data_IF_180489956359
#
_entry.id   IF_180489956359
#
_cell.length_a   1.000
_cell.length_b   1.000
_cell.length_c   1.000
_cell.angle_alpha   90.00
_cell.angle_beta   90.00
_cell.angle_gamma   90.00
#
_symmetry.space_group_name_H-M   'P 1'
#
loop_
_entity.id
_entity.type
_entity.pdbx_description
1 polymer ?
#
# COMPACT_ATOMS: atom_id res chain seq x y z
N UNK A 1 -16.77 42.98 17.94
CA UNK A 1 -17.65 42.00 18.51
C UNK A 1 -16.56 41.06 16.75
N UNK A 2 -15.50 40.38 17.35
CA UNK A 2 -14.81 39.59 16.46
C UNK A 2 -15.47 38.17 16.31
N UNK A 3 -15.90 38.36 15.48
CA UNK A 3 -15.95 36.82 15.27
C UNK A 3 -14.66 35.74 15.34
N UNK A 4 -14.63 34.95 16.18
CA UNK A 4 -13.65 33.55 15.96
C UNK A 4 -14.16 32.84 15.23
N UNK A 5 -13.88 32.41 14.08
CA UNK A 5 -14.17 31.51 12.96
C UNK A 5 -12.83 30.85 13.49
N UNK A 6 -14.31 30.12 13.99
CA UNK A 6 -12.84 28.26 14.76
C UNK A 6 -13.30 27.93 13.45
N UNK A 7 -11.66 27.76 12.86
CA UNK A 7 -11.54 27.23 11.48
C UNK A 7 -11.79 25.51 12.48
N UNK A 8 -12.47 24.87 12.33
CA UNK A 8 -12.96 23.54 12.62
C UNK A 8 -12.10 22.46 11.93
N UNK A 9 -10.87 22.01 12.75
CA UNK A 9 -9.85 21.27 12.11
C UNK A 9 -10.68 19.96 11.25
N UNK A 10 -10.57 19.78 9.44
CA UNK A 10 -11.46 19.00 8.80
C UNK A 10 -10.49 17.39 9.17
N UNK A 11 -11.75 16.30 9.17
CA UNK A 11 -11.86 15.01 8.94
C UNK A 11 -11.48 14.18 7.64
N UNK A 12 -10.60 13.63 7.63
CA UNK A 12 -9.76 12.85 6.49
C UNK A 12 -10.19 11.37 7.13
N UNK A 13 -11.21 10.71 5.91
CA UNK A 13 -11.20 9.00 5.99
C UNK A 13 -10.07 8.44 5.16
N UNK A 14 -8.60 7.78 5.72
CA UNK A 14 -7.92 7.20 4.94
C UNK A 14 -7.94 5.77 4.66
N UNK A 15 -8.52 5.06 3.39
CA UNK A 15 -8.52 4.05 3.40
C UNK A 15 -7.79 3.05 2.43
N UNK A 16 -6.54 2.24 3.21
CA UNK A 16 -5.86 1.50 2.01
C UNK A 16 -6.88 0.26 1.34
N UNK A 17 -6.37 -0.29 0.57
CA UNK A 17 -6.18 -1.74 -0.19
C UNK A 17 -5.52 -2.72 0.89
N UNK A 18 -6.45 -4.06 0.91
CA UNK A 18 -6.20 -5.40 1.19
C UNK A 18 -5.07 -5.84 0.44
N UNK A 19 -3.90 -5.80 -0.65
CA UNK A 19 -3.53 -6.93 -1.45
C UNK A 19 -2.04 -6.90 -0.77
N UNK A 20 -1.93 -6.78 0.23
CA UNK A 20 -0.68 -6.87 1.06
C UNK A 20 -0.67 -5.55 1.81
N UNK A 21 0.95 -5.22 2.23
CA UNK A 21 1.21 -4.20 3.34
C UNK A 21 2.01 -2.88 2.57
N UNK A 22 1.64 -3.29 1.13
CA UNK A 22 2.16 -2.42 0.42
C UNK A 22 1.66 -0.71 0.65
N UNK A 23 0.25 -1.32 0.28
CA UNK A 23 -0.97 0.13 0.59
C UNK A 23 -0.71 0.50 2.11
N UNK A 24 -0.96 -0.28 2.86
CA UNK A 24 -0.66 0.26 3.78
C UNK A 24 0.27 1.30 4.45
N UNK A 25 1.58 0.29 4.25
CA UNK A 25 2.91 1.31 4.48
C UNK A 25 3.21 2.85 3.95
N UNK A 26 2.55 3.09 2.78
CA UNK A 26 3.07 3.99 2.11
C UNK A 26 1.68 5.13 2.75
N UNK A 27 0.83 4.57 3.01
CA UNK A 27 -0.29 5.65 3.70
C UNK A 27 0.13 6.46 4.66
N UNK A 28 1.24 5.53 6.30
CA UNK A 28 1.60 6.40 6.90
C UNK A 28 2.64 7.63 7.21
N UNK A 29 2.93 7.95 5.55
CA UNK A 29 3.56 9.36 5.77
C UNK A 29 2.28 10.11 5.30
N UNK A 30 1.48 9.69 4.57
CA UNK A 30 0.06 10.33 4.55
C UNK A 30 -0.54 11.27 5.57
N UNK A 31 -0.45 9.79 6.25
CA UNK A 31 -1.50 10.20 8.10
C UNK A 31 -0.67 10.98 8.70
N UNK A 32 0.98 10.58 8.54
CA UNK A 32 1.80 11.61 9.54
C UNK A 32 1.73 13.06 9.23
N UNK A 33 2.01 12.97 8.16
CA UNK A 33 1.40 14.91 7.36
C UNK A 33 0.22 15.23 7.38
N UNK A 34 -0.82 14.47 7.24
CA UNK A 34 -2.36 15.03 7.67
C UNK A 34 -2.41 15.19 9.11
N UNK A 35 -1.78 14.55 9.85
CA UNK A 35 -1.94 14.48 11.93
C UNK A 35 -1.32 16.31 12.25
N UNK A 36 -0.02 16.31 11.18
CA UNK A 36 1.04 17.54 11.62
C UNK A 36 -0.12 18.67 11.16
N UNK A 37 -0.39 18.40 10.44
CA UNK A 37 -0.83 19.77 9.33
C UNK A 37 -2.79 19.76 10.40
N UNK A 38 -2.84 19.38 11.26
CA UNK A 38 -3.71 19.20 12.05
C UNK A 38 -4.85 18.78 11.95
N UNK A 39 -5.26 17.95 10.92
CA UNK A 39 -6.77 17.18 10.32
C UNK A 39 -6.53 16.44 11.32
N UNK A 40 -8.40 16.14 11.84
CA UNK A 40 -8.25 14.35 12.35
C UNK A 40 -8.20 13.33 11.27
N UNK A 41 -7.57 12.23 11.71
CA UNK A 41 -8.02 11.01 10.62
C UNK A 41 -8.46 9.67 11.66
N UNK A 42 -8.80 9.44 10.53
CA UNK A 42 -10.08 8.24 10.27
C UNK A 42 -10.02 6.81 9.78
N UNK A 43 -9.29 6.09 9.79
CA UNK A 43 -8.49 4.86 9.50
C UNK A 43 -9.61 3.74 8.62
N UNK A 44 -10.34 3.75 7.88
CA UNK A 44 -11.01 2.36 6.98
C UNK A 44 -10.10 1.27 6.61
N UNK A 45 -9.98 0.54 7.11
CA UNK A 45 -8.98 -1.01 6.64
C UNK A 45 -9.51 -2.02 7.00
N UNK A 46 -9.20 -3.06 6.89
CA UNK A 46 -9.71 -4.19 7.17
C UNK A 46 -7.93 -5.51 7.16
N UNK A 47 -8.03 -6.66 7.93
CA UNK A 47 -7.22 -7.70 8.04
C UNK A 47 -5.51 -7.14 8.22
N UNK A 48 -4.95 -7.66 7.56
CA UNK A 48 -3.59 -7.24 8.02
C UNK A 48 -3.08 -5.86 7.86
N UNK A 49 -3.36 -4.83 6.79
CA UNK A 49 -3.44 -3.60 6.56
C UNK A 49 -3.91 -2.51 7.61
N UNK A 50 -5.17 -3.24 8.88
CA UNK A 50 -5.60 -3.06 9.82
C UNK A 50 -4.83 -2.90 11.17
N UNK A 51 -4.57 -3.85 11.03
CA UNK A 51 -3.22 -4.63 12.00
C UNK A 51 -2.17 -3.99 12.03
N UNK A 52 -1.80 -3.86 10.85
CA UNK A 52 -0.65 -2.88 10.89
C UNK A 52 -0.93 -1.36 11.29
N UNK A 53 -1.57 -0.87 10.68
CA UNK A 53 -1.74 0.72 10.96
C UNK A 53 -2.38 0.67 12.47
N UNK A 54 -3.01 -0.33 13.18
CA UNK A 54 -3.26 0.01 14.40
C UNK A 54 -2.13 -0.05 15.54
N UNK A 55 -0.73 -0.84 15.01
CA UNK A 55 0.33 -0.96 15.83
C UNK A 55 1.20 0.67 15.60
N UNK A 56 0.90 0.76 14.30
CA UNK A 56 1.70 2.03 13.79
C UNK A 56 1.03 3.60 14.67
N UNK A 57 -0.07 3.58 14.52
CA UNK A 57 -1.23 4.80 15.31
C UNK A 57 -2.27 4.25 15.67
N UNK A 58 -1.53 3.53 17.61
CA UNK A 58 -3.01 3.19 18.31
C UNK A 58 -3.96 4.16 18.62
N UNK A 59 -3.84 5.20 18.86
CA UNK A 59 -4.68 6.86 19.68
C UNK A 59 -6.22 7.15 18.13
N UNK A 60 -5.53 6.40 16.98
CA UNK A 60 -6.20 6.70 15.78
C UNK A 60 -7.60 6.04 15.98
N UNK A 61 -8.86 6.63 15.62
CA UNK A 61 -10.15 5.89 15.36
C UNK A 61 -10.09 4.73 14.13
N UNK A 62 -10.74 3.79 14.08
CA UNK A 62 -10.35 2.69 13.14
C UNK A 62 -12.11 2.59 12.68
N UNK A 63 -12.44 2.15 11.49
CA UNK A 63 -12.98 2.06 10.88
C UNK A 63 -13.37 0.60 9.98
N UNK A 64 -13.22 -0.92 10.60
CA UNK A 64 -13.55 -1.39 9.52
C UNK A 64 -14.32 -1.66 8.07
N UNK A 65 -13.54 -1.39 7.14
CA UNK A 65 -13.94 -1.65 5.26
C UNK A 65 -13.47 -2.72 4.75
N UNK A 66 -14.67 -3.89 4.71
CA UNK A 66 -13.79 -5.29 4.01
C UNK A 66 -13.75 -5.04 2.65
N UNK A 67 -12.38 -5.41 2.20
CA UNK A 67 -11.88 -5.39 0.93
C UNK A 67 -11.77 -7.28 0.31
N UNK A 68 -12.36 -6.97 -0.79
CA UNK A 68 -12.01 -8.31 -1.88
C UNK A 68 -11.22 -8.89 -1.66
N UNK A 69 -11.01 -10.11 -0.96
CA UNK A 69 -10.14 -11.17 -1.10
C UNK A 69 -9.74 -11.44 -2.68
N UNK A 70 -8.29 -11.79 -3.16
CA UNK A 70 -7.71 -12.29 -4.18
C UNK A 70 -6.65 -12.37 -3.29
N UNK A 71 -6.46 -14.07 -4.20
CA UNK A 71 -5.57 -14.90 -4.03
C UNK A 71 -4.77 -15.09 -5.50
N UNK A 72 -3.40 -15.04 -5.15
CA UNK A 72 -2.71 -14.68 -6.20
C UNK A 72 -2.44 -16.51 -6.83
N UNK A 73 -2.71 -16.63 -8.03
CA UNK A 73 -2.25 -18.45 -8.30
C UNK A 73 -0.72 -18.81 -8.19
N UNK A 74 -0.34 -19.86 -8.24
CA UNK A 74 1.27 -20.51 -7.56
C UNK A 74 1.84 -20.31 -9.24
N UNK A 75 0.97 -20.34 -10.21
CA UNK A 75 1.49 -20.14 -11.33
C UNK A 75 1.42 -19.54 -12.55
N UNK A 76 1.90 -19.22 -13.72
CA UNK A 76 2.17 -18.41 -15.08
C UNK A 76 0.36 -17.98 -15.39
N UNK A 77 -0.75 -18.22 -14.54
CA UNK A 77 -2.45 -18.47 -15.37
C UNK A 77 -2.51 -16.82 -13.95
N UNK A 78 -1.54 -15.77 -14.05
CA UNK A 78 -2.13 -14.41 -13.16
C UNK A 78 -3.10 -13.68 -13.68
N UNK A 79 -2.94 -13.18 -15.29
CA UNK A 79 -3.86 -12.93 -16.01
C UNK A 79 -5.38 -13.43 -16.07
N UNK A 80 -5.37 -14.52 -16.14
CA UNK A 80 -6.58 -15.29 -15.88
C UNK A 80 -7.02 -15.58 -15.10
N UNK A 81 -6.41 -15.40 -13.85
CA UNK A 81 -7.20 -15.68 -12.45
C UNK A 81 -7.59 -14.33 -12.10
N UNK A 82 -7.26 -13.71 -12.41
CA UNK A 82 -7.48 -11.58 -12.35
C UNK A 82 -9.06 -11.72 -13.34
N UNK A 83 -8.68 -11.85 -14.35
CA UNK A 83 -9.77 -11.67 -15.53
C UNK A 83 -11.24 -12.63 -14.56
N UNK A 84 -10.81 -13.84 -14.55
CA UNK A 84 -11.97 -14.75 -13.61
C UNK A 84 -12.74 -14.03 -12.35
N UNK A 85 -12.02 -13.44 -11.69
CA UNK A 85 -12.20 -12.87 -10.07
C UNK A 85 -12.83 -11.21 -10.65
N UNK A 86 -12.68 -10.89 -11.85
CA UNK A 86 -13.26 -9.32 -12.15
C UNK A 86 -14.71 -9.25 -11.77
N UNK A 87 -15.45 -10.49 -11.86
CA UNK A 87 -17.14 -10.20 -11.37
C UNK A 87 -16.60 -10.12 -9.84
N UNK A 88 -15.81 -10.46 -8.71
CA UNK A 88 -15.65 -10.54 -7.67
C UNK A 88 -15.27 -8.96 -6.98
N UNK A 89 -14.43 -8.85 -7.92
CA UNK A 89 -13.76 -6.96 -7.70
C UNK A 89 -14.71 -5.73 -7.71
N UNK A 90 -15.82 -6.24 -8.78
CA UNK A 90 -17.06 -5.30 -9.26
C UNK A 90 -17.53 -5.26 -8.18
N UNK A 91 -18.56 -6.17 -7.76
CA UNK A 91 -19.46 -6.63 -6.28
C UNK A 91 -18.62 -6.05 -5.45
N UNK A 92 -17.49 -5.78 -5.45
CA UNK A 92 -16.60 -5.15 -3.88
C UNK A 92 -16.55 -4.05 -3.98
N UNK A 93 -16.36 -3.16 -5.48
CA UNK A 93 -16.48 -1.63 -5.47
C UNK A 93 -18.28 -1.16 -5.05
N UNK A 94 -18.88 -1.91 -5.31
CA UNK A 94 -20.51 -1.45 -5.40
C UNK A 94 -20.79 -1.84 -3.56
N UNK A 95 -20.51 -2.74 -2.81
CA UNK A 95 -20.28 -2.72 -1.62
C UNK A 95 -19.13 -1.63 -0.84
N UNK A 96 -18.17 -1.15 -1.52
CA UNK A 96 -17.38 -0.64 -0.86
C UNK A 96 -18.50 0.67 -1.37
N UNK A 97 -18.83 1.36 -2.39
CA UNK A 97 -19.86 2.57 -2.35
C UNK A 97 -21.20 2.62 -1.36
N UNK A 98 -21.47 1.50 -1.24
CA UNK A 98 -22.76 1.40 -0.02
C UNK A 98 -22.29 1.73 1.21
N UNK A 99 -20.87 1.17 1.70
CA UNK A 99 -20.08 1.08 3.04
C UNK A 99 -19.73 2.57 2.79
N UNK A 100 -19.15 3.31 2.32
CA UNK A 100 -18.95 4.18 2.62
C UNK A 100 -19.89 5.48 2.31
N UNK A 101 -21.53 5.30 1.94
CA UNK A 101 -22.51 6.25 2.35
C UNK A 101 -22.52 6.01 3.51
N UNK A 102 -22.83 4.84 4.23
CA UNK A 102 -23.29 4.72 5.61
C UNK A 102 -22.07 5.36 6.60
N UNK A 103 -21.08 4.75 6.04
CA UNK A 103 -19.69 6.09 7.30
C UNK A 103 -19.84 7.63 6.94
N UNK A 104 -20.13 8.00 5.59
CA UNK A 104 -20.56 9.02 5.82
C UNK A 104 -21.93 9.82 6.55
N UNK A 105 -22.57 9.08 6.56
CA UNK A 105 -24.13 9.38 6.77
C UNK A 105 -24.05 9.76 8.72
N UNK A 106 -22.74 8.55 8.98
CA UNK A 106 -22.89 8.64 10.50
C UNK A 106 -21.86 9.19 11.12
N UNK A 107 -20.67 9.95 9.96
CA UNK A 107 -19.55 10.61 10.56
C UNK A 107 -19.09 11.61 10.18
N UNK A 108 -19.09 12.82 10.55
CA UNK A 108 -18.44 14.15 9.96
C UNK A 108 -17.25 14.27 9.46
N UNK A 109 -16.64 13.47 7.93
CA UNK A 109 -16.02 13.43 7.41
C UNK A 109 -16.00 14.61 5.87
N UNK A 110 -15.01 15.34 6.12
CA UNK A 110 -14.55 16.17 4.94
C UNK A 110 -13.62 15.42 3.92
N UNK A 111 -13.51 14.25 3.97
CA UNK A 111 -12.23 14.47 2.85
C UNK A 111 -12.42 12.96 3.10
N UNK A 112 -11.97 12.14 1.57
CA UNK A 112 -11.78 10.56 1.38
C UNK A 112 -10.80 10.51 0.62
N UNK A 113 -9.56 9.53 0.97
CA UNK A 113 -8.74 9.66 0.80
C UNK A 113 -8.36 7.81 0.69
N UNK A 114 -9.17 7.39 -0.99
CA UNK A 114 -8.91 6.08 -1.24
C UNK A 114 -7.51 5.57 -2.00
N UNK A 115 -7.06 5.10 -0.95
CA UNK A 115 -6.39 4.02 -1.96
C UNK A 115 -5.89 2.43 -2.63
N UNK A 116 -6.13 3.10 -3.84
CA UNK A 116 -6.48 1.95 -4.69
C UNK A 116 -7.78 1.14 -4.56
N UNK A 117 -9.03 1.75 -4.00
CA UNK A 117 -10.11 1.39 -3.88
C UNK A 117 -11.73 2.03 -4.61
N UNK A 118 -11.44 1.15 -5.83
CA UNK A 118 -12.54 1.94 -6.66
C UNK A 118 -14.07 2.35 -6.24
N UNK A 119 -14.19 1.79 -5.26
CA UNK A 119 -15.92 1.74 -4.68
C UNK A 119 -16.11 3.44 -3.83
N UNK A 120 -14.72 3.72 -3.10
CA UNK A 120 -14.64 4.56 -2.04
C UNK A 120 -14.72 6.30 -2.48
N UNK A 121 -15.72 6.64 -3.23
CA UNK A 121 -15.82 7.95 -3.10
C UNK A 121 -17.35 8.58 -3.26
N UNK A 122 -17.16 9.49 -2.92
CA UNK A 122 -18.45 10.60 -2.65
C UNK A 122 -18.45 12.05 -3.04
N UNK A 123 -19.63 12.08 -3.85
CA UNK A 123 -20.07 13.86 -4.54
C UNK A 123 -20.27 14.45 -3.17
N UNK A 124 -20.49 13.88 -2.05
CA UNK A 124 -20.76 14.89 -1.20
C UNK A 124 -19.64 15.38 -0.11
N UNK A 125 -18.31 15.06 -0.51
CA UNK A 125 -17.25 14.87 0.13
C UNK A 125 -15.80 14.95 -1.00
N UNK A 126 -14.31 15.49 -0.10
CA UNK A 126 -13.85 15.86 -1.06
C UNK A 126 -13.13 14.31 -1.56
N UNK A 127 -13.14 14.03 -3.01
CA UNK A 127 -12.58 12.42 -2.42
C UNK A 127 -11.00 12.62 -3.25
N UNK A 128 -10.31 11.74 -2.85
CA UNK A 128 -8.85 11.17 -3.15
C UNK A 128 -8.25 10.25 -3.28
N UNK A 129 -7.89 9.71 -4.88
CA UNK A 129 -7.91 8.47 -5.08
C UNK A 129 -6.15 8.49 -5.27
N UNK A 130 -5.93 7.60 -4.66
CA UNK A 130 -4.18 6.68 -4.54
C UNK A 130 -3.62 5.54 -5.79
N UNK A 131 -2.98 5.74 -6.87
CA UNK A 131 -2.76 4.94 -7.69
C UNK A 131 -1.44 5.08 -8.61
N UNK A 132 -0.59 4.25 -8.63
CA UNK A 132 0.64 4.42 -9.19
C UNK A 132 0.62 3.49 -10.66
N UNK A 133 -0.86 2.93 -10.95
CA UNK A 133 -1.45 2.29 -12.05
C UNK A 133 -2.66 2.72 -12.60
N UNK A 134 -1.95 3.91 -13.19
CA UNK A 134 -2.73 4.48 -14.43
C UNK A 134 -3.07 3.72 -15.69
N UNK A 135 -1.87 3.10 -16.14
CA UNK A 135 -1.99 2.40 -17.14
C UNK A 135 -2.00 0.79 -16.71
N UNK A 136 -3.30 -0.06 -16.47
CA UNK A 136 -3.13 -1.44 -16.33
C UNK A 136 -2.67 -2.33 -17.15
N UNK A 137 -1.02 -2.97 -17.05
CA UNK A 137 -0.62 -3.65 -18.28
C UNK A 137 -1.23 -5.56 -18.21
N UNK A 138 -0.94 -5.67 -19.80
CA UNK A 138 -1.95 -7.32 -19.86
C UNK A 138 -1.25 -7.23 -20.79
N UNK A 139 -0.50 -8.76 -21.25
CA UNK A 139 0.16 -9.34 -22.24
C UNK A 139 -0.51 -8.91 -23.77
N UNK A 140 0.73 -8.55 -24.79
CA UNK A 140 0.17 -7.78 -25.78
C UNK A 140 -0.60 -8.28 -27.00
N UNK A 141 -1.13 -9.87 -26.56
CA UNK A 141 -1.88 -10.32 -27.54
C UNK A 141 -3.49 -10.51 -26.94
N UNK A 142 -3.36 -9.42 -25.79
CA UNK A 142 -4.88 -8.94 -24.91
C UNK A 142 -4.65 -7.24 -25.18
N UNK A 143 -4.12 -6.51 -26.19
CA UNK A 143 -4.25 -5.19 -26.65
C UNK A 143 -5.75 -4.83 -26.43
N UNK A 144 -6.37 -5.57 -27.35
CA UNK A 144 -8.13 -4.98 -27.17
C UNK A 144 -8.25 -5.02 -26.00
N UNK A 145 -8.61 -5.78 -25.37
CA UNK A 145 -8.79 -6.22 -23.76
C UNK A 145 -8.02 -4.86 -22.99
N UNK A 146 -6.71 -4.56 -23.21
CA UNK A 146 -6.40 -3.72 -22.47
C UNK A 146 -6.57 -2.40 -22.89
N UNK A 147 -7.28 -1.97 -23.92
CA UNK A 147 -7.90 -0.71 -24.30
C UNK A 147 -8.88 -0.59 -23.26
N UNK A 148 -9.89 -1.76 -22.92
CA UNK A 148 -11.18 -1.12 -22.63
C UNK A 148 -11.31 -1.23 -21.06
N UNK A 149 -9.73 -2.13 -20.28
CA UNK A 149 -9.68 -2.33 -18.90
C UNK A 149 -9.07 -1.00 -18.83
N UNK A 150 -8.74 0.12 -19.74
CA UNK A 150 -8.25 1.09 -18.84
C UNK A 150 -9.25 2.44 -18.95
N UNK A 151 -9.86 2.05 -19.92
CA UNK A 151 -11.25 3.52 -20.23
C UNK A 151 -12.04 2.78 -19.00
N UNK A 152 -12.04 1.60 -18.29
CA UNK A 152 -12.83 1.34 -16.95
C UNK A 152 -11.93 2.25 -15.75
N UNK A 153 -10.76 1.74 -16.14
CA UNK A 153 -9.87 2.32 -15.04
C UNK A 153 -10.29 3.65 -15.12
N UNK A 154 -9.77 4.37 -15.80
CA UNK A 154 -10.04 6.05 -16.16
C UNK A 154 -11.43 6.31 -15.95
N UNK A 155 -12.61 5.46 -16.57
CA UNK A 155 -13.87 6.07 -15.60
C UNK A 155 -14.01 5.81 -14.08
N UNK A 156 -13.40 5.24 -13.45
CA UNK A 156 -13.23 5.36 -11.99
C UNK A 156 -12.38 6.29 -11.16
N UNK A 157 -11.22 6.44 -11.78
CA UNK A 157 -10.44 7.99 -11.10
C UNK A 157 -10.80 9.12 -11.58
N UNK A 158 -11.88 9.32 -12.64
CA UNK A 158 -12.75 10.54 -12.66
C UNK A 158 -13.86 10.93 -12.12
N UNK A 159 -14.14 9.85 -11.08
CA UNK A 159 -14.86 9.85 -10.12
C UNK A 159 -14.83 10.43 -8.93
N UNK A 160 -13.27 10.79 -8.86
CA UNK A 160 -12.62 11.58 -7.64
C UNK A 160 -12.29 12.80 -7.95
N UNK A 161 -11.86 13.81 -7.21
CA UNK A 161 -11.63 15.08 -7.58
C UNK A 161 -10.45 15.07 -7.70
N UNK A 162 -9.35 14.29 -7.26
CA UNK A 162 -8.11 13.79 -7.56
C UNK A 162 -7.61 12.95 -7.23
N UNK A 163 -6.46 12.16 -8.25
CA UNK A 163 -5.98 11.47 -7.96
C UNK A 163 -4.43 11.82 -8.08
N UNK A 164 -4.04 11.51 -6.64
CA UNK A 164 -2.61 11.02 -6.31
C UNK A 164 -1.71 9.87 -7.36
N UNK A 165 -0.50 10.71 -7.93
CA UNK A 165 0.22 9.00 -7.93
C UNK A 165 1.64 9.24 -7.48
N UNK A 166 1.83 8.52 -6.63
CA UNK A 166 2.76 8.37 -5.58
C UNK A 166 4.51 7.66 -6.39
N UNK A 167 4.63 8.61 -7.38
CA UNK A 167 5.68 8.37 -8.36
C UNK A 167 6.23 10.44 -8.86
N UNK A 168 7.49 10.42 -9.17
CA UNK A 168 7.79 11.39 -9.72
C UNK A 168 7.49 11.87 -10.97
N UNK A 169 7.10 12.85 -11.15
CA UNK A 169 6.64 13.85 -12.47
C UNK A 169 8.27 13.77 -13.68
N UNK A 170 7.76 13.43 -14.87
CA UNK A 170 9.19 13.73 -15.67
C UNK A 170 9.64 12.31 -15.82
N UNK A 171 10.95 12.42 -16.70
CA UNK A 171 11.79 11.73 -16.41
C UNK A 171 12.47 10.67 -15.36
N UNK A 172 12.63 11.38 -14.25
CA UNK A 172 12.91 10.63 -13.20
C UNK A 172 11.90 9.42 -12.67
N UNK A 173 10.99 9.32 -12.91
CA UNK A 173 9.90 8.32 -12.40
C UNK A 173 10.49 6.59 -12.35
N UNK A 174 9.63 5.95 -11.28
CA UNK A 174 10.01 4.75 -11.08
C UNK A 174 9.34 3.88 -11.76
N UNK A 175 7.90 3.86 -12.25
CA UNK A 175 7.01 3.17 -12.91
C UNK A 175 6.60 3.26 -14.51
N UNK A 176 7.29 4.05 -14.90
CA UNK A 176 7.39 3.76 -16.61
C UNK A 176 5.92 4.40 -16.84
N UNK A 177 5.88 3.82 -17.86
CA UNK A 177 4.44 3.71 -18.68
C UNK A 177 3.08 3.68 -17.50
N UNK A 178 3.40 3.13 -16.47
CA UNK A 178 2.30 2.52 -15.33
C UNK A 178 1.61 3.23 -14.38
N UNK A 179 2.61 4.80 -14.44
CA UNK A 179 1.86 6.12 -13.93
C UNK A 179 2.23 6.77 -14.87
N UNK A 180 3.03 6.63 -16.10
CA UNK A 180 3.10 7.86 -16.91
C UNK A 180 2.78 7.53 -18.63
N UNK A 181 1.30 6.88 -18.59
CA UNK A 181 0.60 6.80 -19.98
C UNK A 181 0.45 8.38 -21.00
N UNK A 182 0.90 8.11 -22.42
CA UNK A 182 0.36 9.05 -23.14
C UNK A 182 -0.79 10.05 -22.66
N UNK A 183 -1.91 9.52 -22.15
CA UNK A 183 -2.98 10.18 -22.05
C UNK A 183 -3.35 9.83 -20.87
N UNK A 184 -3.74 10.61 -20.06
CA UNK A 184 -4.14 11.08 -18.61
C UNK A 184 -5.40 11.48 -18.12
N UNK A 185 -6.44 11.69 -17.56
CA UNK A 185 -6.91 12.37 -16.65
C UNK A 185 -6.61 13.82 -16.28
N UNK A 186 -7.28 14.67 -15.90
CA UNK A 186 -6.48 15.94 -15.36
C UNK A 186 -7.10 16.20 -14.05
N UNK A 187 -7.59 15.39 -13.34
CA UNK A 187 -7.42 15.33 -11.69
C UNK A 187 -5.96 14.47 -11.51
N UNK A 188 -4.97 14.46 -12.25
CA UNK A 188 -3.70 13.82 -11.82
C UNK A 188 -2.67 14.48 -10.65
N UNK A 189 -2.34 13.91 -9.82
CA UNK A 189 -0.92 15.34 -9.26
C UNK A 189 -0.16 14.01 -9.06
N UNK A 190 1.39 13.90 -9.22
CA UNK A 190 2.00 13.49 -8.81
C UNK A 190 2.84 13.97 -7.58
N UNK A 191 2.70 12.93 -6.08
CA UNK A 191 3.23 13.36 -5.24
C UNK A 191 4.50 12.73 -4.64
N UNK A 192 5.65 12.81 -5.32
CA UNK A 192 6.74 11.59 -5.16
C UNK A 192 6.55 10.42 -4.44
N UNK A 193 7.76 9.76 -4.09
CA UNK A 193 7.66 8.66 -3.32
C UNK A 193 7.10 8.44 -2.11
N UNK A 194 6.40 7.50 -1.95
CA UNK A 194 5.53 7.79 -0.27
C UNK A 194 6.18 6.64 0.19
N UNK A 195 7.02 6.98 0.89
CA UNK A 195 8.13 5.91 1.86
C UNK A 195 7.81 6.18 3.10
N UNK A 196 7.70 5.53 4.22
CA UNK A 196 7.31 5.81 5.37
C UNK A 196 8.88 5.64 6.25
N UNK A 197 10.02 5.59 5.92
CA UNK A 197 10.81 5.72 6.41
C UNK A 197 11.80 6.82 6.27
N UNK A 198 12.51 7.34 6.81
CA UNK A 198 13.61 8.36 7.08
C UNK A 198 15.14 7.98 7.12
N UNK A 199 16.07 8.65 6.32
CA UNK A 199 17.71 8.02 6.74
C UNK A 199 17.85 8.15 8.20
N UNK A 200 17.87 7.19 9.55
CA UNK A 200 18.58 7.40 10.24
C UNK A 200 20.14 7.16 10.57
N UNK A 201 20.38 7.52 11.71
CA UNK A 201 21.92 7.12 11.76
C UNK A 201 22.20 5.82 12.28
N UNK A 202 23.23 5.40 11.36
CA UNK A 202 23.79 3.49 11.33
C UNK A 202 23.96 3.09 12.10
N UNK A 203 23.52 2.45 13.00
CA UNK A 203 23.99 1.69 14.08
C UNK A 203 24.92 0.64 13.58
N UNK A 204 25.22 -0.58 14.16
CA UNK A 204 26.08 -1.54 14.29
C UNK A 204 25.05 -2.53 13.20
N UNK A 205 25.89 -3.33 12.40
CA UNK A 205 25.18 -4.12 11.45
C UNK A 205 25.20 -5.37 12.36
N UNK A 206 23.59 -6.34 12.65
CA UNK A 206 23.44 -7.34 13.04
C UNK A 206 23.42 -8.62 12.35
N UNK A 207 22.96 -8.26 10.91
CA UNK A 207 22.55 -9.49 10.13
C UNK A 207 23.56 -9.12 8.78
N UNK A 208 24.28 -9.93 8.14
CA UNK A 208 24.46 -10.15 6.57
C UNK A 208 23.65 -10.34 5.87
N UNK A 209 22.13 -10.85 5.56
CA UNK A 209 20.68 -10.62 5.16
C UNK A 209 20.05 -9.92 5.74
N UNK A 210 19.36 -9.71 5.06
CA UNK A 210 17.70 -9.33 5.83
C UNK A 210 16.55 -9.83 4.41
N UNK A 211 15.69 -10.56 4.51
CA UNK A 211 14.67 -10.95 3.44
C UNK A 211 13.14 -10.51 4.40
N UNK A 212 12.83 -9.16 3.38
CA UNK A 212 11.33 -8.86 3.78
C UNK A 212 10.03 -9.47 2.68
N UNK A 213 9.33 -10.16 3.54
CA UNK A 213 8.15 -10.41 3.03
C UNK A 213 7.01 -9.84 2.85
N UNK A 214 6.38 -9.75 1.71
CA UNK A 214 5.10 -8.92 1.96
C UNK A 214 4.29 -9.44 0.75
N UNK A 215 2.64 -9.05 0.34
CA UNK A 215 1.88 -9.32 -0.51
C UNK A 215 1.16 -10.63 -0.39
N UNK A 216 0.17 -11.03 -1.39
CA UNK A 216 -1.14 -12.06 -1.11
C UNK A 216 -0.61 -13.27 -1.03
N UNK A 217 -1.29 -14.04 -0.66
CA UNK A 217 -0.72 -15.86 0.14
C UNK A 217 -1.72 -16.25 -1.81
N UNK A 218 -1.26 -17.12 -2.08
CA UNK A 218 0.16 -18.09 -1.26
C UNK A 218 1.51 -17.52 -1.89
N UNK A 219 1.55 -16.63 -2.45
CA UNK A 219 2.84 -16.25 -2.97
C UNK A 219 3.81 -15.75 -2.25
N UNK A 220 3.42 -15.34 -0.96
CA UNK A 220 3.98 -14.37 -0.09
C UNK A 220 4.63 -16.06 0.52
N UNK A 221 4.20 -17.08 1.02
CA UNK A 221 4.89 -18.40 1.68
C UNK A 221 5.62 -19.03 0.39
N UNK A 222 5.30 -18.72 -0.50
CA UNK A 222 5.84 -19.52 -1.62
C UNK A 222 7.29 -19.26 -1.70
N UNK A 223 7.30 -17.54 -1.72
CA UNK A 223 8.92 -17.24 -1.34
C UNK A 223 9.68 -17.17 -0.07
N UNK A 224 9.01 -17.32 0.67
CA UNK A 224 9.43 -17.54 2.16
C UNK A 224 10.17 -19.17 2.16
N UNK A 225 9.51 -20.28 1.86
CA UNK A 225 10.00 -21.31 1.69
C UNK A 225 11.04 -21.58 0.20
N UNK A 226 11.76 -20.44 -0.25
CA UNK A 226 12.36 -20.32 -1.43
C UNK A 226 13.51 -19.71 -0.59
N UNK A 227 13.64 -18.73 0.27
CA UNK A 227 14.27 -18.20 0.79
C UNK A 227 14.86 -19.05 2.37
N UNK A 228 14.25 -19.70 2.97
CA UNK A 228 14.54 -20.76 3.67
C UNK A 228 15.44 -21.36 3.27
N UNK A 229 15.05 -22.43 2.18
CA UNK A 229 16.01 -23.33 1.72
C UNK A 229 17.21 -23.30 1.20
N UNK A 230 17.75 -21.79 0.60
CA UNK A 230 18.36 -21.25 0.21
C UNK A 230 19.07 -20.80 1.19
N UNK A 231 18.99 -19.96 2.22
CA UNK A 231 19.62 -19.36 3.41
C UNK A 231 19.70 -20.34 4.49
N UNK A 232 19.40 -21.63 4.62
CA UNK A 232 19.91 -22.80 5.62
C UNK A 232 21.06 -22.94 5.59
N UNK A 233 21.71 -23.05 3.82
CA UNK A 233 22.91 -23.89 3.71
C UNK A 233 24.33 -22.84 3.89
N UNK A 234 23.57 -21.22 3.53
CA UNK A 234 24.32 -20.22 4.12
C UNK A 234 25.14 -20.10 5.06
N UNK A 235 26.42 -19.42 5.35
CA UNK A 235 26.95 -19.42 6.73
C UNK A 235 26.77 -18.04 7.41
N UNK A 236 26.13 -17.28 6.46
CA UNK A 236 25.64 -16.18 6.63
C UNK A 236 24.31 -15.95 7.67
N UNK A 237 24.10 -14.61 8.70
CA UNK A 237 23.14 -14.66 9.91
C UNK A 237 22.57 -13.77 9.05
N UNK A 238 21.08 -14.76 8.61
CA UNK A 238 19.63 -13.78 8.27
C UNK A 238 18.95 -13.78 9.26
N UNK A 239 17.61 -12.50 8.71
CA UNK A 239 16.77 -11.81 9.03
C UNK A 239 15.67 -12.54 8.10
N UNK A 240 14.37 -13.01 8.38
CA UNK A 240 13.31 -13.05 7.65
C UNK A 240 12.05 -12.29 8.60
N UNK A 241 11.87 -10.89 7.89
CA UNK A 241 10.57 -10.58 8.73
C UNK A 241 9.45 -10.58 7.34
N UNK A 242 8.73 -11.79 8.42
CA UNK A 242 7.66 -12.24 7.49
C UNK A 242 6.54 -11.24 6.86
N UNK A 243 6.28 -10.10 7.04
CA UNK A 243 5.11 -9.38 6.93
C UNK A 243 3.20 -10.25 7.54
N UNK A 244 3.33 -10.47 8.60
CA UNK A 244 2.56 -10.79 9.57
C UNK A 244 2.06 -9.87 10.77
N UNK A 245 1.40 -8.83 10.72
CA UNK A 245 1.14 -7.69 11.91
C UNK A 245 0.19 -8.61 12.54
N UNK A 246 -0.07 -8.63 13.42
CA UNK A 246 -0.69 -8.81 15.23
C UNK A 246 -0.61 -10.77 14.94
N UNK A 247 0.55 -10.72 14.37
CA UNK A 247 1.18 -12.10 14.80
C UNK A 247 2.14 -12.56 16.00
N UNK A 248 2.34 -12.55 16.85
CA UNK A 248 3.51 -13.01 17.68
C UNK A 248 4.55 -14.28 17.77
N UNK A 249 4.91 -14.39 16.82
CA UNK A 249 5.41 -15.76 16.26
C UNK A 249 7.06 -15.47 15.87
N UNK A 250 7.90 -14.97 16.87
CA UNK A 250 9.56 -14.35 16.75
C UNK A 250 9.82 -16.27 16.77
N UNK A 251 11.04 -16.21 16.31
CA UNK A 251 11.99 -17.75 16.33
C UNK A 251 13.10 -17.90 16.13
N UNK A 252 13.98 -18.69 15.81
CA UNK A 252 15.18 -18.48 15.61
C UNK A 252 15.56 -20.14 15.00
N UNK A 253 15.88 -20.48 13.43
CA UNK A 253 16.32 -21.62 13.08
C UNK A 253 17.37 -21.66 12.25
N UNK A 254 17.92 -22.80 12.31
CA UNK A 254 19.54 -22.86 11.94
C UNK A 254 20.31 -21.27 11.84
N UNK A 255 20.47 -20.53 10.86
CA UNK A 255 21.49 -19.54 10.84
C UNK A 255 20.22 -18.39 10.75
N UNK A 256 18.73 -18.52 10.92
CA UNK A 256 17.89 -17.82 10.20
C UNK A 256 17.02 -17.02 11.70
N UNK A 257 16.63 -16.04 11.91
CA UNK A 257 16.08 -15.61 12.68
C UNK A 257 14.80 -14.61 11.78
N UNK A 258 13.39 -15.03 12.25
CA UNK A 258 12.27 -15.17 11.96
C UNK A 258 11.46 -14.18 13.28
N UNK A 259 11.10 -13.20 12.43
CA UNK A 259 10.54 -12.29 13.13
C UNK A 259 8.56 -11.86 12.08
N UNK A 260 7.64 -11.71 12.85
CA UNK A 260 6.87 -11.73 12.49
C UNK A 260 6.36 -10.57 11.58
N UNK A 261 6.80 -9.22 12.59
CA UNK A 261 6.50 -7.92 12.05
C UNK A 261 7.49 -7.20 12.94
N UNK A 262 7.95 -6.18 12.00
CA UNK A 262 8.81 -4.91 12.74
C UNK A 262 8.45 -3.43 12.89
N UNK A 263 8.50 -2.13 13.83
CA UNK A 263 7.51 -0.84 13.40
C UNK A 263 8.76 -0.39 12.53
N UNK A 264 8.36 0.82 12.24
CA UNK A 264 8.80 1.50 10.74
C UNK A 264 9.86 1.67 11.38
N UNK A 265 10.52 1.83 12.46
CA UNK A 265 12.39 2.43 13.33
C UNK A 265 12.94 1.48 12.76
N UNK A 266 12.75 0.73 13.35
CA UNK A 266 13.65 -0.77 13.55
C UNK A 266 13.60 -1.49 12.14
N UNK A 267 12.64 -1.73 11.06
CA UNK A 267 12.72 -1.99 9.97
C UNK A 267 13.43 -1.29 9.02
N UNK A 268 13.43 0.45 9.25
CA UNK A 268 14.36 1.13 8.52
C UNK A 268 15.99 1.11 8.69
N UNK A 269 15.79 0.80 9.81
CA UNK A 269 17.73 0.70 10.35
C UNK A 269 18.30 -1.17 9.66
N UNK A 270 17.23 -1.70 9.86
CA UNK A 270 17.65 -3.16 9.49
C UNK A 270 17.85 -2.91 7.85
N UNK A 271 17.24 -2.09 7.42
CA UNK A 271 17.54 -1.89 6.24
C UNK A 271 18.70 -1.27 5.50
N UNK A 272 18.86 0.09 6.47
CA UNK A 272 19.80 0.65 6.34
C UNK A 272 21.50 -0.37 6.92
N UNK A 273 21.34 -0.50 7.58
CA UNK A 273 22.59 -1.38 8.12
C UNK A 273 23.08 -2.42 7.53
N UNK A 274 21.75 -3.65 7.00
CA UNK A 274 22.41 -4.82 6.46
C UNK A 274 22.71 -4.68 5.33
N UNK A 275 23.79 -5.26 4.48
CA UNK A 275 24.43 -5.81 3.26
C UNK A 275 23.69 -5.65 2.04
N UNK A 276 23.30 -6.98 2.60
CA UNK A 276 21.83 -8.18 1.58
C UNK A 276 20.21 -7.75 1.61
N UNK A 277 19.92 -6.61 1.16
CA UNK A 277 18.20 -7.30 1.48
C UNK A 277 17.96 -7.58 0.48
N UNK A 278 16.85 -8.91 0.29
CA UNK A 278 16.35 -9.61 -0.19
C UNK A 278 14.71 -9.46 -0.45
N UNK A 279 13.86 -9.00 -1.26
CA UNK A 279 12.79 -8.98 -1.16
C UNK A 279 11.55 -8.78 -2.72
N UNK A 280 10.85 -8.96 -2.67
CA UNK A 280 9.83 -9.20 -3.98
C UNK A 280 9.97 -7.67 -4.64
N UNK A 281 9.62 -7.18 -5.78
CA UNK A 281 9.92 -5.63 -6.11
C UNK A 281 8.50 -5.14 -6.40
N UNK A 282 7.73 -5.40 -5.30
CA UNK A 282 7.03 -4.09 -5.22
C UNK A 282 7.22 -3.02 -5.50
N UNK A 283 6.26 -2.26 -5.42
CA UNK A 283 6.15 -0.78 -5.97
C UNK A 283 6.56 0.11 -4.66
N UNK A 284 5.67 -0.38 -3.23
CA UNK A 284 6.10 0.38 -2.31
C UNK A 284 7.50 -0.12 -1.95
N UNK A 285 7.85 -1.13 -1.77
CA UNK A 285 9.58 -1.85 -1.37
C UNK A 285 10.38 -0.76 -2.39
N UNK A 286 9.96 -0.29 -3.37
CA UNK A 286 10.81 0.10 -4.22
C UNK A 286 10.94 1.73 -3.87
N UNK A 287 9.91 2.26 -3.25
CA UNK A 287 9.82 3.60 -2.86
C UNK A 287 10.63 3.83 -1.90
N UNK A 288 10.70 2.67 -0.90
CA UNK A 288 11.57 2.69 0.26
C UNK A 288 12.84 2.45 0.06
N UNK A 289 13.72 1.73 -1.16
CA UNK A 289 14.49 1.57 -1.22
C UNK A 289 15.60 2.59 -2.26
N UNK A 290 14.75 3.43 -2.94
CA UNK A 290 14.80 4.50 -3.37
C UNK A 290 15.17 5.56 -2.08
N UNK A 291 14.47 5.44 -1.37
CA UNK A 291 14.63 6.65 -0.27
C UNK A 291 15.71 6.55 1.22
N UNK A 292 16.14 5.07 0.93
CA UNK A 292 17.10 4.68 1.74
C UNK A 292 18.45 4.76 1.07
N UNK A 293 18.53 4.75 -0.13
CA UNK A 293 19.40 4.61 -1.04
C UNK A 293 19.83 3.33 -0.98
N UNK A 294 19.24 2.53 -1.35
CA UNK A 294 19.60 0.92 -1.02
C UNK A 294 19.52 -0.08 -2.77
#
# INVERSE_FOLDING_TARGET
>A
MTSIISNKSKTVLICPLNWGLGHASRNVIIIKKLLDSGFKVIIGADKAPLLFLQAEFPELPFIKIPSVEIKYPKGKRMVLKMLFSMPKILYGIVNEHKQLKKILANNDVDIVISDNRYGLWSKNVYSIFITHQLEIQLPEWMNPIKYFVNKINYWFIRKYNLCWVPDFLGNNNVAEVLSHPKNMPKNIRYVGLLSRFKRIELQEKKYDILAILSGPEPQRSVFEQILIKELKTCKLKALIVQGKPGILSDYNKYNIDFVSHLSTENLGQLISTTPVVISRSGYSSIMDYISLKK
#
